data_IF_617607493275
#
_entry.id   IF_617607493275
#
_cell.length_a   1.000
_cell.length_b   1.000
_cell.length_c   1.000
_cell.angle_alpha   90.00
_cell.angle_beta   90.00
_cell.angle_gamma   90.00
#
_symmetry.space_group_name_H-M   'P 1'
#
loop_
_entity.id
_entity.type
_entity.pdbx_description
1 polymer ?
#
# COMPACT_ATOMS: atom_id res chain seq x y z
N UNK A 1 -31.26 -29.10 -38.38
CA UNK A 1 -31.48 -28.71 -37.45
C UNK A 1 -30.39 -28.37 -36.78
N UNK A 2 -30.26 -26.76 -37.43
CA UNK A 2 -29.10 -26.53 -37.54
C UNK A 2 -28.81 -25.90 -35.73
N UNK A 3 -27.81 -26.27 -35.16
CA UNK A 3 -27.33 -25.79 -33.90
C UNK A 3 -27.22 -24.38 -34.12
N UNK A 4 -27.43 -23.33 -33.41
CA UNK A 4 -26.86 -21.76 -33.49
C UNK A 4 -26.50 -22.11 -31.89
N UNK A 5 -24.90 -21.84 -32.41
CA UNK A 5 -24.31 -21.01 -31.22
C UNK A 5 -24.73 -19.83 -31.00
N UNK A 6 -24.97 -19.73 -29.57
CA UNK A 6 -24.68 -18.98 -28.62
C UNK A 6 -23.23 -18.05 -28.43
N UNK A 7 -23.23 -16.77 -28.70
CA UNK A 7 -22.15 -16.14 -28.59
C UNK A 7 -22.25 -15.59 -26.97
N UNK A 8 -21.52 -15.70 -26.30
CA UNK A 8 -21.51 -15.54 -24.43
C UNK A 8 -21.01 -13.83 -24.33
N UNK A 9 -22.08 -12.86 -24.06
CA UNK A 9 -21.57 -11.53 -24.26
C UNK A 9 -20.96 -10.90 -23.22
N UNK A 10 -20.18 -11.94 -22.49
CA UNK A 10 -19.67 -11.41 -21.13
C UNK A 10 -18.06 -11.67 -21.19
N UNK A 11 -17.65 -11.50 -22.17
CA UNK A 11 -16.05 -11.70 -22.13
C UNK A 11 -15.40 -10.48 -22.56
N UNK A 12 -15.14 -9.27 -22.02
CA UNK A 12 -15.02 -8.13 -21.79
C UNK A 12 -12.87 -8.20 -22.13
N UNK A 13 -12.52 -8.42 -23.20
CA UNK A 13 -11.03 -8.60 -23.27
C UNK A 13 -11.10 -6.77 -23.01
N UNK A 14 -10.46 -6.84 -21.73
CA UNK A 14 -9.29 -5.65 -21.57
C UNK A 14 -8.40 -5.45 -23.08
N UNK A 15 -9.10 -4.54 -23.95
CA UNK A 15 -8.09 -4.13 -25.02
C UNK A 15 -7.10 -3.44 -24.27
N UNK A 16 -5.56 -3.71 -24.28
CA UNK A 16 -4.95 -3.07 -24.16
C UNK A 16 -4.29 -2.52 -25.58
N UNK A 17 -4.42 -1.19 -25.62
CA UNK A 17 -4.03 -0.45 -26.96
C UNK A 17 -2.67 -0.33 -26.96
N UNK A 18 -1.46 -1.10 -27.41
CA UNK A 18 0.15 -0.71 -27.86
C UNK A 18 0.05 0.56 -27.61
N UNK A 19 0.35 1.94 -27.44
CA UNK A 19 0.80 3.08 -27.98
C UNK A 19 2.03 2.63 -28.37
N UNK A 20 2.52 3.08 -29.40
CA UNK A 20 3.93 3.07 -29.98
C UNK A 20 4.80 4.16 -29.22
N UNK A 21 5.35 3.54 -28.61
CA UNK A 21 7.31 4.75 -28.25
C UNK A 21 7.38 5.60 -28.81
N UNK A 22 6.90 6.50 -29.40
CA UNK A 22 7.19 7.49 -30.63
C UNK A 22 8.13 8.92 -29.70
N UNK A 23 9.71 7.96 -29.75
CA UNK A 23 10.83 9.28 -29.20
C UNK A 23 11.42 9.46 -30.53
N UNK A 24 11.84 10.50 -30.80
CA UNK A 24 12.37 11.15 -31.34
C UNK A 24 11.98 12.77 -31.90
N UNK A 25 12.54 13.46 -30.73
CA UNK A 25 12.47 14.95 -30.84
C UNK A 25 13.48 15.91 -30.68
N UNK A 26 14.14 16.20 -31.52
CA UNK A 26 15.95 16.86 -31.24
C UNK A 26 15.35 18.15 -30.66
N UNK A 27 16.60 18.36 -29.91
CA UNK A 27 16.57 19.37 -29.39
C UNK A 27 17.80 20.44 -30.06
N UNK A 28 17.38 20.95 -30.30
CA UNK A 28 17.45 22.65 -30.76
C UNK A 28 17.10 23.91 -30.65
N UNK A 29 17.47 24.35 -29.91
CA UNK A 29 17.81 26.31 -29.59
C UNK A 29 16.65 27.10 -29.90
N UNK A 30 15.82 27.60 -29.45
CA UNK A 30 15.18 28.79 -29.38
C UNK A 30 14.88 29.60 -28.40
N UNK A 31 16.50 30.36 -28.49
CA UNK A 31 16.55 32.06 -27.49
C UNK A 31 14.79 32.55 -27.96
N UNK A 32 14.92 32.61 -26.34
CA UNK A 32 14.13 34.35 -25.74
C UNK A 32 13.43 35.04 -26.37
N UNK A 33 11.71 34.74 -25.81
CA UNK A 33 10.65 35.70 -25.86
C UNK A 33 9.86 35.65 -24.66
N UNK A 34 10.51 36.25 -23.34
CA UNK A 34 9.96 36.89 -22.22
C UNK A 34 9.03 38.02 -22.55
N UNK A 35 7.76 37.55 -23.00
CA UNK A 35 6.70 38.55 -22.75
C UNK A 35 5.78 38.20 -21.15
N UNK A 36 6.54 39.23 -20.50
CA UNK A 36 5.03 39.37 -19.02
C UNK A 36 3.97 39.84 -19.93
N UNK A 37 3.03 38.85 -19.99
CA UNK A 37 1.67 39.07 -19.47
C UNK A 37 1.01 38.61 -18.78
N UNK A 38 0.86 39.95 -17.63
CA UNK A 38 -0.04 39.54 -16.83
C UNK A 38 -1.55 39.22 -17.68
N UNK A 39 -1.84 38.23 -17.81
CA UNK A 39 -3.67 37.58 -18.24
C UNK A 39 -4.27 37.39 -17.08
N UNK A 40 -4.30 38.32 -16.15
CA UNK A 40 -5.38 37.87 -15.07
C UNK A 40 -6.76 37.21 -15.73
N UNK A 41 -6.10 36.04 -16.04
CA UNK A 41 -7.27 35.39 -16.89
C UNK A 41 -8.37 34.52 -15.65
N UNK A 42 -9.72 35.31 -15.90
CA UNK A 42 -10.78 34.44 -14.62
C UNK A 42 -10.78 33.08 -14.59
N UNK A 43 -10.03 32.62 -13.04
CA UNK A 43 -10.46 31.03 -13.33
C UNK A 43 -11.50 30.71 -13.08
N UNK A 44 -12.68 30.33 -14.55
CA UNK A 44 -14.01 30.05 -14.25
C UNK A 44 -13.56 28.72 -14.33
N UNK A 45 -13.10 27.96 -13.68
CA UNK A 45 -13.46 26.63 -13.43
C UNK A 45 -13.82 25.33 -14.17
N UNK A 46 -12.17 24.73 -14.46
CA UNK A 46 -11.83 23.62 -14.89
C UNK A 46 -12.57 22.43 -14.76
N UNK A 47 -13.71 22.49 -14.12
CA UNK A 47 -14.23 21.66 -13.24
C UNK A 47 -14.92 20.33 -14.42
N UNK A 48 -14.90 20.51 -15.55
CA UNK A 48 -15.40 19.87 -16.87
C UNK A 48 -14.13 18.89 -17.11
N UNK A 49 -12.99 19.01 -16.93
CA UNK A 49 -11.83 18.54 -16.69
C UNK A 49 -11.31 17.64 -16.24
N UNK A 50 -11.78 17.62 -15.41
CA UNK A 50 -11.66 17.11 -13.23
C UNK A 50 -12.11 16.17 -12.90
N UNK A 51 -11.50 15.25 -12.68
CA UNK A 51 -12.33 13.64 -12.23
C UNK A 51 -12.50 13.87 -10.76
N UNK A 52 -13.84 14.04 -10.12
CA UNK A 52 -14.15 14.16 -9.01
C UNK A 52 -13.57 13.36 -8.06
N UNK A 53 -13.13 12.32 -8.13
CA UNK A 53 -12.50 10.81 -7.41
C UNK A 53 -11.34 11.58 -6.92
N UNK A 54 -10.34 11.96 -7.86
CA UNK A 54 -8.77 12.13 -7.48
C UNK A 54 -8.63 13.43 -7.63
N UNK A 55 -9.60 14.36 -7.71
CA UNK A 55 -9.67 15.91 -7.96
C UNK A 55 -8.26 16.35 -8.85
N UNK A 56 -8.34 15.70 -9.63
CA UNK A 56 -6.88 15.83 -11.00
C UNK A 56 -7.52 16.05 -12.04
N UNK A 57 -7.29 16.21 -12.96
CA UNK A 57 -7.40 15.75 -14.78
C UNK A 57 -7.66 14.92 -15.51
N UNK A 58 -8.43 14.46 -15.85
CA UNK A 58 -9.07 12.88 -16.63
C UNK A 58 -7.96 12.49 -17.62
N UNK A 59 -7.40 11.04 -17.09
CA UNK A 59 -6.52 10.42 -17.30
C UNK A 59 -7.44 9.52 -18.21
N UNK A 60 -7.42 9.54 -19.70
CA UNK A 60 -8.51 8.23 -20.28
C UNK A 60 -9.67 7.87 -19.81
N UNK A 61 -10.40 8.62 -20.13
CA UNK A 61 -12.13 8.90 -18.96
C UNK A 61 -12.63 8.14 -19.52
N UNK A 62 -13.37 7.74 -18.61
CA UNK A 62 -14.70 6.24 -18.80
C UNK A 62 -15.87 6.85 -18.33
N UNK A 63 -17.02 6.63 -19.11
CA UNK A 63 -18.49 6.94 -18.79
C UNK A 63 -18.98 5.83 -17.90
N UNK A 64 -19.41 6.12 -16.55
CA UNK A 64 -20.25 4.86 -16.25
C UNK A 64 -21.92 4.89 -16.76
N UNK A 65 -22.36 3.55 -17.30
CA UNK A 65 -23.54 3.59 -17.35
C UNK A 65 -24.34 3.07 -16.31
N UNK A 66 -25.94 3.34 -15.95
CA UNK A 66 -26.57 4.26 -17.17
C UNK A 66 -26.34 5.61 -16.30
N UNK A 67 -25.84 5.66 -15.95
CA UNK A 67 -25.79 7.28 -15.25
C UNK A 67 -24.94 8.41 -16.01
N UNK A 68 -24.60 7.94 -16.60
CA UNK A 68 -23.45 9.15 -17.60
C UNK A 68 -22.35 9.63 -16.66
N UNK A 69 -21.91 9.55 -15.56
CA UNK A 69 -20.90 10.47 -15.16
C UNK A 69 -19.66 9.87 -15.79
N UNK A 70 -18.73 10.66 -15.50
CA UNK A 70 -17.20 10.66 -15.91
C UNK A 70 -16.08 10.16 -15.59
N UNK A 71 -15.14 9.71 -14.97
CA UNK A 71 -14.49 9.50 -14.39
C UNK A 71 -12.74 8.92 -14.65
N UNK A 72 -11.19 8.78 -14.35
CA UNK A 72 -10.77 8.16 -15.01
C UNK A 72 -10.91 6.91 -14.86
N UNK A 73 -10.13 5.84 -15.71
CA UNK A 73 -9.47 4.73 -15.92
C UNK A 73 -9.17 4.43 -14.41
N UNK A 74 -8.16 4.65 -13.94
CA UNK A 74 -7.74 4.09 -12.27
C UNK A 74 -8.30 4.13 -11.43
N UNK A 75 -8.96 5.43 -11.75
CA UNK A 75 -10.28 5.51 -10.12
C UNK A 75 -11.35 4.51 -10.27
N UNK A 76 -12.08 4.39 -11.36
CA UNK A 76 -13.15 3.32 -11.27
C UNK A 76 -12.02 1.83 -11.17
N UNK A 77 -11.29 1.73 -11.63
CA UNK A 77 -10.34 0.02 -11.22
C UNK A 77 -10.68 0.08 -10.00
N UNK A 78 -10.02 1.16 -8.99
CA UNK A 78 -9.62 1.41 -7.45
C UNK A 78 -11.29 1.39 -6.58
N UNK A 79 -11.91 1.77 -7.67
CA UNK A 79 -13.38 1.75 -6.64
C UNK A 79 -14.10 0.43 -7.00
N UNK A 80 -13.87 -0.53 -7.99
CA UNK A 80 -14.05 -2.14 -8.30
C UNK A 80 -13.45 -2.64 -7.52
N UNK A 81 -11.81 -2.65 -7.17
CA UNK A 81 -11.10 -3.23 -6.37
C UNK A 81 -11.32 -3.30 -5.00
N UNK A 82 -11.50 -1.70 -4.21
CA UNK A 82 -11.95 -1.69 -3.24
C UNK A 82 -13.06 -1.98 -2.79
N UNK A 83 -14.24 -2.28 -3.86
CA UNK A 83 -15.65 -3.06 -3.52
C UNK A 83 -15.75 -4.52 -3.17
N UNK A 84 -14.78 -5.13 -4.00
CA UNK A 84 -14.14 -6.38 -4.38
C UNK A 84 -13.41 -6.64 -2.55
N UNK A 85 -13.09 -5.95 -2.12
CA UNK A 85 -11.98 -6.07 -0.83
C UNK A 85 -13.05 -6.38 0.04
N UNK A 86 -14.01 -5.43 0.25
CA UNK A 86 -14.93 -6.03 0.99
C UNK A 86 -15.65 -7.35 1.26
N UNK A 87 -15.92 -7.55 0.00
CA UNK A 87 -16.86 -8.73 -0.22
C UNK A 87 -15.95 -10.20 0.36
N UNK A 88 -15.07 -10.03 0.06
CA UNK A 88 -13.91 -11.33 0.89
C UNK A 88 -13.81 -11.26 2.65
N UNK A 89 -14.28 -10.31 2.93
CA UNK A 89 -14.64 -9.95 4.11
C UNK A 89 -15.84 -10.68 4.77
N UNK A 90 -16.55 -10.35 4.25
CA UNK A 90 -18.08 -10.44 4.16
C UNK A 90 -18.55 -11.59 3.97
N UNK A 91 -18.41 -12.74 2.85
CA UNK A 91 -18.57 -13.42 2.61
C UNK A 91 -17.96 -15.07 3.81
N UNK A 92 -16.53 -14.65 4.30
CA UNK A 92 -16.15 -15.06 5.46
C UNK A 92 -17.18 -15.65 6.95
N UNK A 93 -18.11 -14.48 6.77
CA UNK A 93 -19.42 -14.41 7.47
C UNK A 93 -21.06 -15.31 6.96
N UNK A 94 -20.41 -15.73 6.11
CA UNK A 94 -21.89 -16.76 5.80
C UNK A 94 -23.34 -16.01 4.65
N UNK A 95 -22.72 -14.87 4.83
CA UNK A 95 -23.83 -14.26 4.08
C UNK A 95 -23.99 -14.56 2.06
N UNK A 96 -25.17 -15.15 1.82
CA UNK A 96 -24.72 -15.43 0.44
C UNK A 96 -25.40 -13.56 -0.20
N UNK A 97 -24.52 -12.86 -0.28
CA UNK A 97 -24.74 -11.46 -1.29
C UNK A 97 -24.62 -12.01 -2.52
N UNK A 98 -26.25 -11.76 -3.24
CA UNK A 98 -26.04 -11.92 -4.66
C UNK A 98 -25.82 -10.88 -5.37
N UNK A 99 -25.65 -10.01 -4.98
CA UNK A 99 -25.90 -8.40 -6.35
C UNK A 99 -25.08 -7.43 -5.28
N UNK A 100 -23.92 -7.82 -5.48
CA UNK A 100 -22.61 -6.66 -5.07
C UNK A 100 -22.57 -5.61 -6.54
N UNK A 101 -23.30 -4.96 -7.07
CA UNK A 101 -23.12 -3.84 -8.01
C UNK A 101 -22.10 -2.49 -7.03
N UNK A 102 -20.90 -1.98 -8.56
CA UNK A 102 -20.05 -0.77 -7.41
C UNK A 102 -20.99 0.34 -7.94
N UNK A 103 -21.02 0.99 -7.15
CA UNK A 103 -22.22 2.20 -6.69
C UNK A 103 -21.17 3.48 -7.71
N UNK A 104 -21.90 4.08 -8.70
CA UNK A 104 -21.63 5.39 -8.78
C UNK A 104 -21.60 6.48 -7.95
N UNK A 105 -20.19 7.19 -7.68
CA UNK A 105 -19.77 8.10 -6.58
C UNK A 105 -20.53 9.18 -6.47
N UNK A 106 -20.90 9.64 -7.97
CA UNK A 106 -21.88 10.90 -7.87
C UNK A 106 -23.23 10.75 -7.28
N UNK A 107 -23.79 9.34 -8.31
CA UNK A 107 -25.34 9.55 -8.30
C UNK A 107 -25.55 8.31 -7.21
N UNK A 108 -24.80 7.21 -6.96
CA UNK A 108 -24.62 6.03 -6.08
C UNK A 108 -25.78 5.20 -6.64
N UNK A 109 -26.00 5.42 -8.10
CA UNK A 109 -26.69 4.22 -8.76
C UNK A 109 -25.82 3.38 -9.77
N UNK A 110 -26.20 1.90 -9.89
CA UNK A 110 -25.16 0.83 -9.76
C UNK A 110 -24.90 0.98 -10.91
N UNK A 111 -23.06 0.65 -11.18
CA UNK A 111 -22.52 0.92 -12.38
C UNK A 111 -22.74 -0.56 -13.09
N UNK A 112 -23.18 -0.50 -14.71
CA UNK A 112 -23.58 -2.01 -14.74
C UNK A 112 -21.84 -2.10 -16.10
N UNK A 113 -21.75 -1.06 -16.70
CA UNK A 113 -20.69 -1.13 -17.52
C UNK A 113 -19.93 0.41 -17.87
N UNK A 114 -18.62 0.29 -18.23
CA UNK A 114 -18.07 1.47 -18.40
C UNK A 114 -17.51 1.63 -19.93
N UNK A 115 -17.92 3.01 -20.62
CA UNK A 115 -17.66 3.19 -22.40
C UNK A 115 -16.14 4.48 -22.10
N UNK A 116 -15.56 4.05 -22.61
CA UNK A 116 -14.47 4.82 -23.28
C UNK A 116 -14.70 6.42 -23.98
N UNK A 117 -14.27 7.57 -23.84
CA UNK A 117 -14.90 8.88 -23.74
C UNK A 117 -13.66 9.14 -24.76
N UNK A 118 -12.88 8.89 -25.95
CA UNK A 118 -11.88 8.91 -26.82
C UNK A 118 -11.64 10.87 -27.00
N UNK A 119 -13.24 10.78 -27.66
CA UNK A 119 -13.49 12.44 -27.43
C UNK A 119 -12.91 13.49 -26.59
N UNK A 120 -13.12 12.84 -25.42
CA UNK A 120 -13.20 13.86 -23.92
C UNK A 120 -11.35 13.64 -23.82
N UNK A 121 -10.96 12.37 -23.69
CA UNK A 121 -9.49 12.41 -23.69
C UNK A 121 -8.63 12.86 -24.58
N UNK A 122 -9.34 13.29 -25.61
CA UNK A 122 -8.17 14.25 -27.30
C UNK A 122 -8.31 15.90 -26.48
N UNK A 123 -9.60 15.96 -26.11
CA UNK A 123 -9.69 17.16 -25.94
C UNK A 123 -8.86 17.72 -24.62
N UNK A 124 -9.33 17.04 -23.71
CA UNK A 124 -8.14 17.50 -22.26
C UNK A 124 -6.58 17.02 -22.67
N UNK A 125 -6.39 16.16 -23.24
CA UNK A 125 -4.56 15.88 -24.06
C UNK A 125 -4.12 17.19 -24.66
N UNK A 126 -4.99 17.63 -25.59
CA UNK A 126 -4.58 19.21 -26.28
C UNK A 126 -4.70 20.00 -25.12
N UNK A 127 -5.71 20.15 -24.34
CA UNK A 127 -5.89 21.48 -23.70
C UNK A 127 -4.39 21.62 -22.30
N UNK A 128 -4.25 19.99 -22.23
CA UNK A 128 -3.26 20.17 -20.86
C UNK A 128 -2.42 19.07 -20.91
N UNK A 129 -1.47 19.51 -22.10
CA UNK A 129 -0.48 17.95 -22.22
C UNK A 129 0.46 17.57 -21.37
N UNK A 130 1.12 18.70 -20.94
CA UNK A 130 2.09 18.28 -19.70
C UNK A 130 1.62 17.60 -18.31
N UNK A 131 0.31 18.14 -17.98
CA UNK A 131 -0.70 17.57 -17.14
C UNK A 131 -0.58 16.34 -17.19
N UNK A 132 -1.23 16.22 -18.36
CA UNK A 132 -2.07 14.96 -19.19
C UNK A 132 -0.88 13.58 -18.95
N UNK A 133 0.36 13.79 -19.39
CA UNK A 133 1.42 13.20 -19.90
C UNK A 133 2.26 12.77 -18.18
N UNK A 134 2.27 14.05 -17.15
CA UNK A 134 2.92 13.35 -16.07
C UNK A 134 1.71 12.55 -15.32
N UNK A 135 0.56 12.45 -15.26
CA UNK A 135 -0.70 11.53 -14.91
C UNK A 135 -0.89 10.38 -15.37
N UNK A 136 -0.37 10.40 -17.09
CA UNK A 136 -0.28 8.92 -17.59
C UNK A 136 0.77 8.16 -17.29
N UNK A 137 1.82 8.90 -16.66
CA UNK A 137 2.85 8.11 -16.50
C UNK A 137 2.54 7.00 -15.20
N UNK A 138 2.16 7.98 -13.97
CA UNK A 138 1.26 7.51 -13.36
C UNK A 138 0.86 6.30 -12.77
N UNK A 139 -0.02 6.72 -13.82
CA UNK A 139 -1.31 5.44 -14.45
C UNK A 139 -0.66 4.22 -14.68
N UNK A 140 0.43 4.40 -16.01
CA UNK A 140 1.00 3.22 -16.63
C UNK A 140 1.62 2.33 -14.92
N UNK A 141 2.49 3.05 -14.27
CA UNK A 141 3.53 2.22 -13.11
C UNK A 141 2.57 1.75 -12.12
N UNK A 142 0.85 2.31 -11.96
CA UNK A 142 0.41 1.65 -10.90
C UNK A 142 -0.24 0.56 -11.68
N UNK A 143 -0.59 0.57 -12.47
CA UNK A 143 -1.12 -0.79 -13.62
C UNK A 143 -0.06 -1.80 -13.54
N UNK A 144 1.34 -1.56 -13.98
CA UNK A 144 2.40 -2.57 -13.69
C UNK A 144 2.61 -3.05 -12.37
N UNK A 145 2.67 -2.43 -10.98
CA UNK A 145 2.32 -2.70 -10.32
C UNK A 145 1.14 -3.61 -9.65
N UNK A 146 0.12 -3.44 -10.26
CA UNK A 146 -1.33 -4.41 -10.22
C UNK A 146 -0.93 -5.34 -10.56
N UNK A 147 -0.43 -6.11 -11.75
CA UNK A 147 -0.29 -6.63 -12.99
C UNK A 147 1.08 -7.56 -12.11
N UNK A 148 1.83 -6.98 -11.20
CA UNK A 148 2.79 -7.66 -10.11
C UNK A 148 2.11 -8.14 -9.15
N UNK A 149 1.12 -7.58 -8.35
CA UNK A 149 0.64 -7.87 -7.45
C UNK A 149 -0.63 -8.91 -7.82
N UNK A 150 -0.73 -9.65 -8.86
CA UNK A 150 -1.44 -10.50 -9.39
C UNK A 150 -0.70 -12.14 -8.53
N UNK A 151 -2.18 -12.69 -7.48
CA UNK A 151 -1.31 -13.70 -7.42
C UNK A 151 -1.19 -14.98 -7.91
N UNK A 152 0.59 -15.87 -8.15
CA UNK A 152 0.88 -16.56 -8.89
C UNK A 152 -0.30 -17.22 -9.32
N UNK A 153 -1.22 -17.31 -10.30
CA UNK A 153 -1.39 -18.35 -10.70
C UNK A 153 -2.09 -19.48 -10.63
N UNK A 154 -2.78 -19.88 -9.26
CA UNK A 154 -2.94 -21.29 -9.35
C UNK A 154 -3.10 -22.12 -9.75
N UNK A 155 -2.12 -22.47 -10.54
CA UNK A 155 -2.00 -23.76 -11.58
C UNK A 155 -3.08 -24.69 -11.95
N UNK A 156 -3.83 -24.19 -12.66
CA UNK A 156 -5.63 -25.03 -12.77
C UNK A 156 -5.23 -26.70 -13.14
N UNK A 157 -5.28 -26.74 -11.72
CA UNK A 157 -5.99 -28.15 -11.26
C UNK A 157 -7.20 -27.50 -12.18
N UNK A 158 -7.74 -28.81 -13.31
CA UNK A 158 -8.38 -29.12 -13.54
C UNK A 158 -9.69 -29.60 -12.36
N UNK A 159 -10.52 -28.35 -12.22
CA UNK A 159 -11.81 -28.78 -11.59
C UNK A 159 -12.78 -29.31 -12.66
N UNK A 160 -12.79 -30.66 -13.00
CA UNK A 160 -13.30 -31.54 -13.70
C UNK A 160 -15.06 -31.10 -13.12
N UNK A 161 -15.51 -30.33 -13.85
CA UNK A 161 -17.35 -30.13 -13.36
C UNK A 161 -18.20 -31.63 -12.85
N UNK A 162 -18.46 -31.65 -11.36
CA UNK A 162 -19.33 -32.90 -11.48
C UNK A 162 -20.14 -32.93 -12.48
N UNK A 163 -19.59 -33.56 -13.69
CA UNK A 163 -21.25 -34.11 -14.16
C UNK A 163 -22.07 -34.92 -12.87
N UNK A 164 -23.24 -33.99 -13.17
CA UNK A 164 -24.05 -35.28 -12.17
C UNK A 164 -24.97 -36.33 -13.33
N UNK A 165 -24.41 -37.22 -12.69
CA UNK A 165 -24.85 -38.83 -12.95
C UNK A 165 -25.75 -39.41 -12.39
N UNK A 166 -26.46 -40.03 -12.06
CA UNK A 166 -27.37 -40.84 -10.99
C UNK A 166 -26.76 -41.85 -10.54
N UNK A 167 -27.32 -42.19 -9.13
CA UNK A 167 -26.77 -43.18 -8.41
C UNK A 167 -25.51 -44.54 -8.75
N UNK A 168 -24.33 -44.18 -7.99
CA UNK A 168 -24.56 -45.77 -7.87
C UNK A 168 -23.70 -45.80 -6.67
N UNK A 169 -23.66 -46.27 -5.46
CA UNK A 169 -23.36 -47.02 -4.34
C UNK A 169 -21.74 -47.47 -4.57
N UNK A 170 -20.82 -46.80 -3.42
CA UNK A 170 -19.60 -46.93 -3.14
C UNK A 170 -18.57 -48.11 -3.47
N UNK A 171 -17.23 -48.32 -4.05
CA UNK A 171 -16.56 -48.88 -3.17
C UNK A 171 -15.50 -48.43 -2.67
N UNK A 172 -15.19 -48.75 -1.30
CA UNK A 172 -13.97 -47.70 -0.55
C UNK A 172 -12.54 -48.10 -0.99
N UNK A 173 -12.13 -47.20 -1.66
CA UNK A 173 -10.58 -46.93 -2.31
C UNK A 173 -9.83 -45.66 -0.61
N UNK A 174 -8.92 -46.56 -0.14
CA UNK A 174 -7.85 -46.26 0.68
C UNK A 174 -7.72 -44.64 0.43
N UNK A 175 -8.05 -44.33 1.71
CA UNK A 175 -7.58 -42.76 2.13
C UNK A 175 -6.41 -42.27 2.38
N UNK A 176 -5.54 -42.26 1.51
CA UNK A 176 -4.12 -41.70 1.67
C UNK A 176 -4.22 -40.83 2.06
N UNK A 177 -3.96 -40.30 3.61
CA UNK A 177 -3.31 -39.13 4.48
C UNK A 177 -2.85 -38.47 3.69
N UNK A 178 -2.57 -37.05 3.43
CA UNK A 178 -1.08 -36.93 2.81
C UNK A 178 -0.34 -36.62 4.32
N UNK A 179 0.95 -36.60 4.06
CA UNK A 179 1.96 -36.57 5.22
C UNK A 179 1.88 -35.36 6.29
N UNK A 180 2.03 -35.76 7.31
CA UNK A 180 1.75 -34.34 8.18
C UNK A 180 2.90 -33.46 8.17
N UNK A 181 3.90 -34.09 7.37
CA UNK A 181 5.20 -33.22 7.21
C UNK A 181 4.82 -32.14 6.35
N UNK A 182 3.42 -32.15 5.11
CA UNK A 182 3.47 -31.21 4.44
C UNK A 182 2.85 -29.84 5.38
N UNK A 183 1.76 -30.07 6.51
CA UNK A 183 1.14 -29.16 7.06
C UNK A 183 1.97 -28.54 7.78
N UNK A 184 3.05 -29.10 8.30
CA UNK A 184 3.87 -28.94 9.48
C UNK A 184 4.82 -27.70 8.79
N UNK A 185 5.26 -28.06 7.54
CA UNK A 185 6.36 -27.17 6.37
C UNK A 185 6.05 -25.66 6.49
N UNK A 186 4.39 -26.10 6.04
CA UNK A 186 3.77 -24.54 5.60
C UNK A 186 3.33 -23.88 6.93
N UNK A 187 2.83 -24.13 8.42
CA UNK A 187 2.87 -23.72 9.26
C UNK A 187 4.24 -22.82 9.75
N UNK A 188 5.60 -23.38 9.30
CA UNK A 188 6.96 -22.87 9.80
C UNK A 188 6.81 -21.55 9.15
N UNK A 189 6.64 -22.14 7.57
CA UNK A 189 6.75 -20.83 6.28
C UNK A 189 5.75 -19.52 6.73
N UNK A 190 4.28 -19.73 7.14
CA UNK A 190 3.62 -18.53 7.47
C UNK A 190 4.40 -18.11 8.97
N UNK A 191 4.59 -18.86 9.78
CA UNK A 191 5.28 -18.26 11.48
C UNK A 191 6.34 -17.69 10.79
N UNK A 192 7.31 -18.31 10.08
CA UNK A 192 9.10 -17.72 9.79
C UNK A 192 8.37 -16.09 8.74
N UNK A 193 7.45 -15.89 8.12
CA UNK A 193 7.27 -14.37 7.53
C UNK A 193 6.76 -13.76 8.48
N UNK A 194 5.73 -13.82 9.75
CA UNK A 194 5.32 -13.19 10.61
C UNK A 194 6.32 -12.55 10.91
N UNK A 195 7.32 -13.22 12.04
CA UNK A 195 8.67 -13.19 12.67
C UNK A 195 9.24 -11.86 12.05
N UNK A 196 9.68 -12.27 10.74
CA UNK A 196 10.29 -11.18 9.70
C UNK A 196 9.53 -10.06 9.29
N UNK A 197 8.34 -9.89 9.01
CA UNK A 197 7.46 -8.82 9.51
C UNK A 197 7.69 -7.98 10.17
N UNK A 198 7.40 -8.86 11.40
CA UNK A 198 7.23 -8.02 12.71
C UNK A 198 8.25 -7.51 13.05
N UNK A 199 9.81 -7.76 12.83
CA UNK A 199 10.65 -7.46 13.25
C UNK A 199 11.29 -6.06 12.16
N UNK A 200 11.13 -6.18 11.06
CA UNK A 200 10.84 -5.12 10.14
C UNK A 200 10.36 -3.69 11.00
N UNK A 201 9.30 -3.84 11.22
CA UNK A 201 7.82 -2.82 11.60
C UNK A 201 8.80 -2.17 13.17
N UNK A 202 9.01 -3.46 13.84
CA UNK A 202 10.04 -3.33 15.53
C UNK A 202 10.90 -1.94 14.80
N UNK A 203 11.68 -2.43 13.84
CA UNK A 203 12.95 -1.93 13.40
C UNK A 203 13.06 -0.37 13.48
N UNK A 204 11.26 -0.28 12.34
CA UNK A 204 11.43 1.12 11.74
C UNK A 204 10.52 1.99 12.99
N UNK A 205 9.84 1.89 13.68
CA UNK A 205 9.36 1.99 15.30
C UNK A 205 10.33 2.36 15.96
N UNK A 206 11.46 1.76 15.96
CA UNK A 206 12.58 2.37 16.99
C UNK A 206 13.71 3.37 15.63
N UNK A 207 13.52 3.13 14.72
CA UNK A 207 14.62 4.24 13.58
C UNK A 207 13.60 5.52 14.17
N UNK A 208 12.34 5.71 14.25
CA UNK A 208 11.30 6.97 14.21
C UNK A 208 11.63 7.58 15.53
N UNK A 209 11.46 6.65 16.16
CA UNK A 209 11.50 7.18 17.85
C UNK A 209 13.50 7.57 18.13
N UNK A 210 13.65 7.05 17.45
CA UNK A 210 15.60 7.42 17.44
C UNK A 210 15.35 8.71 16.80
N UNK A 211 14.73 9.21 15.44
CA UNK A 211 15.08 10.08 14.75
C UNK A 211 14.22 11.37 15.73
N UNK A 212 13.34 11.28 16.18
CA UNK A 212 12.30 11.91 16.70
C UNK A 212 13.45 12.89 18.23
N UNK A 213 13.63 11.46 18.94
CA UNK A 213 14.28 11.82 20.21
C UNK A 213 15.77 12.79 19.88
N UNK A 214 16.33 12.46 18.83
CA UNK A 214 17.51 12.66 18.33
C UNK A 214 17.46 14.53 17.92
N UNK A 215 15.99 15.04 17.01
CA UNK A 215 16.19 15.96 16.52
C UNK A 215 15.66 17.06 17.52
N UNK A 216 14.41 16.23 18.20
CA UNK A 216 14.25 17.09 19.55
C UNK A 216 15.26 17.50 20.70
N UNK A 217 16.27 16.46 20.65
CA UNK A 217 17.74 17.04 21.71
C UNK A 217 17.99 18.30 20.93
N UNK A 218 18.36 18.16 19.57
CA UNK A 218 19.20 18.79 18.98
C UNK A 218 18.27 20.40 18.66
N UNK A 219 17.26 20.30 18.50
CA UNK A 219 16.63 21.86 18.52
C UNK A 219 16.39 21.72 20.06
N UNK A 220 16.25 21.29 21.23
CA UNK A 220 16.67 21.67 22.65
C UNK A 220 18.00 22.46 22.84
N UNK A 221 19.02 21.87 22.02
CA UNK A 221 20.71 22.07 22.29
C UNK A 221 20.52 23.38 21.80
N UNK A 222 19.95 23.54 20.37
CA UNK A 222 20.35 24.90 19.69
C UNK A 222 19.20 26.16 20.09
N UNK A 223 17.85 25.78 21.00
CA UNK A 223 17.53 26.76 22.08
C UNK A 223 18.16 27.24 22.76
N UNK A 224 18.71 26.03 23.84
CA UNK A 224 19.48 26.96 25.06
C UNK A 224 20.74 27.39 24.68
N UNK A 225 21.09 26.80 23.60
CA UNK A 225 22.61 27.97 23.12
C UNK A 225 21.99 29.11 22.16
N UNK A 226 21.12 28.81 21.32
CA UNK A 226 20.76 30.48 20.68
C UNK A 226 20.00 31.73 21.35
N UNK A 227 19.17 30.98 22.35
CA UNK A 227 18.50 31.80 22.90
C UNK A 227 19.04 31.94 24.61
N UNK A 228 20.31 31.63 24.79
CA UNK A 228 21.55 32.16 25.72
C UNK A 228 21.71 33.02 24.76
N UNK A 229 20.96 34.19 23.79
CA UNK A 229 21.75 35.39 23.80
C UNK A 229 23.03 36.08 24.66
N UNK A 230 24.22 35.37 24.56
CA UNK A 230 25.67 35.78 25.04
C UNK A 230 25.43 37.32 23.76
N UNK A 231 24.21 37.82 23.87
CA UNK A 231 25.09 39.21 24.03
C UNK A 231 26.30 39.19 24.93
N UNK A 232 27.33 39.29 24.28
CA UNK A 232 28.50 39.80 24.80
C UNK A 232 28.36 41.72 24.04
N UNK A 233 27.60 41.93 25.63
CA UNK A 233 27.83 43.36 25.71
C UNK A 233 29.41 43.21 25.98
N UNK A 234 29.84 44.21 24.68
CA UNK A 234 31.02 44.13 24.55
C UNK A 234 31.70 44.93 26.12
N UNK A 235 30.96 45.93 26.82
CA UNK A 235 31.68 47.03 27.88
C UNK A 235 31.49 46.50 28.96
N UNK A 236 30.16 45.99 29.64
CA UNK A 236 29.84 45.37 30.96
C UNK A 236 30.84 43.82 31.39
N UNK A 237 32.14 44.61 31.96
CA UNK A 237 33.03 43.60 32.00
C UNK A 237 33.01 42.66 33.69
N UNK A 238 31.05 42.61 33.84
CA UNK A 238 30.79 41.83 35.26
C UNK A 238 30.74 40.54 35.13
N UNK A 239 31.80 39.68 35.26
CA UNK A 239 32.16 38.48 35.13
C UNK A 239 30.91 37.68 36.46
N UNK A 240 29.88 37.68 35.73
CA UNK A 240 28.53 36.47 35.96
C UNK A 240 29.21 35.49 35.81
N UNK A 241 29.85 34.37 36.48
CA UNK A 241 29.75 33.08 36.54
C UNK A 241 29.50 32.16 35.33
N UNK A 242 31.29 32.13 34.39
CA UNK A 242 31.18 31.20 33.66
C UNK A 242 31.02 29.48 34.21
N UNK A 243 31.59 29.71 35.44
CA UNK A 243 30.49 28.45 36.40
C UNK A 243 28.96 28.01 35.98
N UNK A 244 28.67 28.71 36.18
CA UNK A 244 26.89 28.63 36.25
C UNK A 244 26.69 28.17 34.81
N UNK A 245 27.26 28.84 33.73
CA UNK A 245 27.24 28.28 32.04
C UNK A 245 27.86 26.65 32.09
N UNK A 246 29.08 26.04 33.06
CA UNK A 246 29.33 25.15 32.90
C UNK A 246 28.69 24.20 33.70
N UNK A 247 27.56 24.49 34.52
CA UNK A 247 27.27 23.41 35.54
C UNK A 247 25.76 23.13 34.72
N UNK A 248 25.44 24.22 33.71
CA UNK A 248 24.16 23.65 33.12
C UNK A 248 24.30 23.06 31.30
N UNK A 249 25.45 23.26 31.66
CA UNK A 249 26.18 21.97 30.31
C UNK A 249 26.55 20.66 30.99
N UNK A 250 27.01 20.98 32.05
CA UNK A 250 27.80 19.32 32.54
C UNK A 250 26.04 18.52 33.32
N UNK A 251 25.01 19.05 33.85
CA UNK A 251 24.08 18.53 33.67
C UNK A 251 23.44 18.25 32.63
N UNK A 252 23.12 19.26 31.52
CA UNK A 252 22.42 18.31 30.28
C UNK A 252 23.51 17.34 29.70
N UNK A 253 24.60 17.22 29.70
CA UNK A 253 25.41 15.43 29.88
C UNK A 253 25.26 14.64 30.78
N UNK A 254 24.93 14.88 31.91
CA UNK A 254 24.44 13.93 33.07
C UNK A 254 22.83 13.56 32.39
N UNK A 255 21.89 14.46 32.22
CA UNK A 255 20.75 13.77 32.33
C UNK A 255 20.48 12.96 30.86
N UNK A 256 21.20 13.54 30.07
CA UNK A 256 21.31 12.94 28.75
C UNK A 256 21.96 11.38 28.68
N UNK A 257 22.86 11.38 29.67
CA UNK A 257 23.50 9.54 29.57
C UNK A 257 23.00 9.26 30.44
N UNK A 258 22.34 9.55 31.17
CA UNK A 258 21.20 8.70 32.63
C UNK A 258 20.18 8.19 31.32
N UNK A 259 19.62 8.90 30.62
CA UNK A 259 18.57 8.84 29.47
C UNK A 259 18.73 7.81 28.62
N UNK A 260 19.97 7.72 28.14
CA UNK A 260 20.47 7.14 27.35
C UNK A 260 20.31 5.61 27.52
N UNK A 261 21.26 5.48 29.18
CA UNK A 261 21.71 4.44 30.03
C UNK A 261 20.12 3.50 30.06
N UNK A 262 19.33 4.60 30.71
CA UNK A 262 17.57 4.12 31.28
C UNK A 262 16.78 3.43 29.94
N UNK A 263 17.10 3.83 28.60
CA UNK A 263 16.65 3.65 27.71
C UNK A 263 17.48 1.87 27.43
N UNK A 264 18.66 1.64 27.23
CA UNK A 264 19.33 0.71 27.23
C UNK A 264 18.89 -0.39 27.73
N UNK A 265 18.93 -0.09 29.36
CA UNK A 265 18.49 -0.77 30.38
C UNK A 265 16.61 -1.42 29.98
N UNK A 266 15.89 -0.55 29.75
CA UNK A 266 14.70 -1.06 29.81
C UNK A 266 14.21 -1.77 28.34
N UNK A 267 14.16 -1.17 27.23
CA UNK A 267 14.21 -1.41 26.18
C UNK A 267 15.20 -2.91 26.41
N UNK A 268 16.18 -3.18 26.14
CA UNK A 268 16.73 -4.30 25.58
C UNK A 268 16.96 -5.38 26.40
N UNK A 269 16.56 -5.34 27.86
CA UNK A 269 16.36 -6.05 29.18
C UNK A 269 14.64 -6.52 28.60
N UNK A 270 13.88 -5.70 28.34
CA UNK A 270 11.98 -6.60 28.00
C UNK A 270 12.71 -7.44 26.29
N UNK A 271 13.67 -6.79 25.61
CA UNK A 271 13.58 -7.37 24.53
C UNK A 271 14.66 -8.62 24.45
N UNK A 272 15.54 -8.78 25.12
CA UNK A 272 16.39 -10.04 25.52
C UNK A 272 15.34 -11.28 26.05
N UNK A 273 14.95 -10.61 27.08
CA UNK A 273 13.91 -11.56 28.21
C UNK A 273 13.09 -12.29 26.98
N UNK A 274 11.89 -11.26 26.21
CA UNK A 274 11.48 -11.95 24.71
C UNK A 274 11.98 -12.86 24.30
N UNK A 275 12.92 -12.51 23.66
CA UNK A 275 13.95 -13.18 22.75
C UNK A 275 14.38 -14.65 23.58
N UNK A 276 14.69 -14.09 24.65
CA UNK A 276 15.20 -15.91 25.46
C UNK A 276 13.94 -16.66 25.91
N UNK A 277 12.52 -16.34 26.12
CA UNK A 277 11.69 -17.03 26.08
C UNK A 277 11.26 -17.30 25.02
N UNK A 278 11.37 -16.85 23.53
CA UNK A 278 10.98 -17.25 22.65
C UNK A 278 12.01 -18.71 22.35
N UNK A 279 13.10 -18.18 22.30
CA UNK A 279 14.37 -19.61 22.08
C UNK A 279 14.62 -19.98 22.71
N UNK A 280 13.43 -20.70 23.77
CA UNK A 280 13.47 -21.47 24.93
C UNK A 280 12.01 -22.01 25.24
N UNK A 281 11.37 -21.24 24.42
CA UNK A 281 10.32 -22.38 24.42
C UNK A 281 10.02 -23.23 22.90
N UNK A 282 11.00 -22.46 21.33
CA UNK A 282 11.20 -23.41 20.43
C UNK A 282 12.40 -23.96 20.91
N UNK A 283 13.60 -24.31 21.76
CA UNK A 283 14.11 -25.67 22.47
C UNK A 283 13.55 -26.49 23.30
N UNK A 284 12.60 -25.95 24.10
CA UNK A 284 11.68 -26.97 25.03
C UNK A 284 10.77 -27.75 23.93
N UNK A 285 10.57 -27.25 22.63
CA UNK A 285 9.27 -27.97 21.96
C UNK A 285 9.52 -28.55 20.85
N UNK A 286 10.18 -29.50 21.48
CA UNK A 286 10.25 -31.02 20.60
C UNK A 286 11.05 -32.41 21.43
N UNK A 287 9.89 -32.09 22.77
CA UNK A 287 10.26 -33.79 23.41
C UNK A 287 8.81 -34.15 23.83
N UNK A 288 8.03 -33.97 22.99
CA UNK A 288 6.38 -34.90 23.81
C UNK A 288 6.36 -36.05 22.81
N UNK A 289 7.67 -37.06 22.57
CA UNK A 289 6.90 -38.33 22.77
C UNK A 289 7.41 -39.21 23.85
N UNK A 290 6.15 -39.10 24.58
CA UNK A 290 6.03 -39.87 25.34
C UNK A 290 6.02 -41.31 25.30
N UNK A 291 6.53 -42.42 26.19
CA UNK A 291 6.09 -43.82 25.51
C UNK A 291 5.00 -44.41 25.72
N UNK A 292 3.57 -43.86 26.17
CA UNK A 292 2.05 -44.39 26.40
C UNK A 292 1.73 -44.14 25.33
N UNK A 293 2.23 -44.97 24.33
CA UNK A 293 0.86 -45.18 22.74
C UNK A 293 0.89 -46.63 22.58
N UNK A 294 0.80 -47.34 23.78
CA UNK A 294 0.58 -48.97 24.16
C UNK A 294 -0.98 -49.31 23.61
N UNK A 295 -0.74 -50.35 21.79
CA UNK A 295 -1.25 -51.34 21.93
C UNK A 295 -3.02 -51.05 22.05
N UNK A 296 -3.71 -50.88 20.82
CA UNK A 296 -5.36 -51.51 20.73
C UNK A 296 -4.82 -52.51 19.21
N UNK A 297 -5.25 -53.54 19.41
CA UNK A 297 -5.84 -54.69 18.45
C UNK A 297 -7.01 -53.88 17.85
#
# INVERSE_FOLDING_TARGET
MDRLKTDDPNRSRICVKEYGDGSDMNETDKLAHHTDKDEDSSDSTDYEHTCVICYDIMVRPQEVRPCGHVFCELCLWQLHASTSSMLNTRQRQGERITDLSVLCPICRGSIQFCEAKEKLDDIVRSKYPHRYMERLHFLNNHIRQLENCSPPRSNGGQYQQPRMRPNHRPNQGQNQRPPLVNKMWQIFRISGKLVIDCGKICLVSTLLIYMVTTVGLLKFFLTCVGHSGILFDREERNARNTTCFHLIQCLGIVVFVASVQQFFSLQWGQLLKRSAGVFFLTSMGYYLDGPYGRNIV
#
